data_IF_223351966041
#
_entry.id   IF_223351966041
#
_cell.length_a   1.000
_cell.length_b   1.000
_cell.length_c   1.000
_cell.angle_alpha   90.00
_cell.angle_beta   90.00
_cell.angle_gamma   90.00
#
_symmetry.space_group_name_H-M   'P 1'
#
loop_
_entity.id
_entity.type
_entity.pdbx_description
1 polymer ?
#
# COMPACT_ATOMS: atom_id res chain seq x y z
N UNK A 1 -7.95 -1.74 -42.97
CA UNK A 1 -7.69 -2.20 -42.31
C UNK A 1 -6.24 -1.79 -41.61
N UNK A 2 -6.14 -0.47 -40.59
CA UNK A 2 -4.92 -0.32 -39.83
C UNK A 2 -3.78 -1.41 -39.59
N UNK A 3 -2.75 -1.51 -39.82
CA UNK A 3 -1.06 -2.35 -39.78
C UNK A 3 -1.40 -2.20 -38.25
N UNK A 4 -1.74 -2.97 -37.06
CA UNK A 4 -1.12 -3.21 -35.79
C UNK A 4 0.24 -2.59 -35.50
N UNK A 5 1.24 -3.23 -36.74
CA UNK A 5 2.91 -2.53 -36.19
C UNK A 5 2.23 -1.12 -36.06
N UNK A 6 1.97 -0.36 -37.30
CA UNK A 6 1.92 1.42 -37.25
C UNK A 6 1.49 1.85 -36.15
N UNK A 7 0.04 1.34 -35.71
CA UNK A 7 -0.41 1.83 -34.12
C UNK A 7 0.33 1.16 -32.85
N UNK A 8 1.54 0.46 -32.72
CA UNK A 8 1.85 0.10 -32.49
C UNK A 8 3.25 0.98 -31.78
N UNK A 9 3.86 1.44 -33.17
CA UNK A 9 5.02 2.56 -33.68
C UNK A 9 4.45 3.85 -32.65
N UNK A 10 3.44 4.33 -32.95
CA UNK A 10 2.64 5.43 -33.14
C UNK A 10 2.42 5.71 -31.43
N UNK A 11 2.10 4.70 -30.57
CA UNK A 11 2.30 4.60 -29.31
C UNK A 11 3.01 4.69 -28.67
N UNK A 12 4.34 4.00 -29.04
CA UNK A 12 5.92 3.91 -28.63
C UNK A 12 6.50 5.50 -28.72
N UNK A 13 6.37 5.98 -29.85
CA UNK A 13 6.78 7.41 -30.07
C UNK A 13 6.22 8.45 -29.32
N UNK A 14 4.75 8.61 -28.66
CA UNK A 14 4.26 9.47 -27.94
C UNK A 14 4.78 9.19 -26.30
N UNK A 15 5.14 8.21 -25.82
CA UNK A 15 5.64 7.30 -25.03
C UNK A 15 7.21 6.92 -24.81
N UNK A 16 7.73 8.24 -24.75
CA UNK A 16 9.25 7.60 -24.21
C UNK A 16 9.97 8.06 -23.03
N UNK A 17 9.30 7.12 -21.99
CA UNK A 17 10.66 6.57 -21.38
C UNK A 17 11.35 5.74 -21.91
N UNK A 18 12.70 6.49 -21.65
CA UNK A 18 13.55 4.90 -22.09
C UNK A 18 13.73 4.06 -21.30
N UNK A 19 12.93 3.02 -21.85
CA UNK A 19 13.29 1.63 -21.14
C UNK A 19 14.62 1.58 -21.09
N UNK A 20 15.29 1.40 -19.78
CA UNK A 20 16.26 0.47 -19.63
C UNK A 20 15.94 -0.65 -19.99
N UNK A 21 16.60 -1.16 -21.42
CA UNK A 21 16.00 -2.28 -21.86
C UNK A 21 17.42 -2.85 -20.92
N UNK A 22 17.15 -4.13 -19.89
CA UNK A 22 17.59 -4.80 -19.44
C UNK A 22 19.03 -4.14 -18.33
N UNK A 23 18.90 -4.58 -16.91
CA UNK A 23 20.03 -4.08 -15.79
C UNK A 23 21.08 -5.25 -16.50
N UNK A 24 20.90 -4.93 -17.38
CA UNK A 24 23.01 -5.57 -17.80
C UNK A 24 23.64 -4.70 -18.70
N UNK A 25 24.83 -3.90 -17.61
CA UNK A 25 25.17 -2.99 -18.32
C UNK A 25 26.28 -3.72 -19.36
N UNK A 26 25.94 -4.40 -20.44
CA UNK A 26 26.29 -5.21 -21.24
C UNK A 26 27.61 -4.74 -22.70
N UNK A 27 28.18 -3.35 -22.35
CA UNK A 27 29.20 -3.14 -23.13
C UNK A 27 30.36 -2.30 -21.83
N UNK A 28 31.43 -3.13 -22.58
CA UNK A 28 32.56 -2.82 -21.60
C UNK A 28 32.96 -1.19 -22.52
N UNK A 29 33.59 -0.32 -21.71
CA UNK A 29 34.13 0.98 -21.81
C UNK A 29 35.11 0.80 -23.28
N UNK A 30 34.41 1.22 -24.27
CA UNK A 30 34.96 1.12 -25.66
C UNK A 30 36.06 2.31 -25.87
N UNK A 31 35.71 3.20 -25.02
CA UNK A 31 36.02 4.42 -24.92
C UNK A 31 36.19 5.59 -26.47
N UNK A 32 35.34 5.22 -27.04
CA UNK A 32 34.83 5.59 -28.87
C UNK A 32 34.05 6.78 -28.81
N UNK A 33 34.43 7.62 -29.91
CA UNK A 33 33.66 8.77 -29.91
C UNK A 33 32.10 8.97 -29.73
N UNK A 34 31.96 7.48 -30.84
CA UNK A 34 30.06 7.58 -30.73
C UNK A 34 29.44 7.18 -29.51
N UNK A 35 30.67 6.46 -28.53
CA UNK A 35 29.65 6.00 -27.04
C UNK A 35 29.52 7.81 -26.58
N UNK A 36 30.67 8.29 -26.60
CA UNK A 36 30.90 9.66 -25.72
C UNK A 36 29.50 10.16 -26.12
N UNK A 37 29.03 10.38 -27.57
CA UNK A 37 28.21 11.15 -28.09
C UNK A 37 26.47 10.70 -27.76
N UNK A 38 26.76 9.00 -27.31
CA UNK A 38 25.86 8.86 -27.35
C UNK A 38 25.13 8.81 -25.75
N UNK A 39 26.15 8.63 -24.91
CA UNK A 39 26.40 9.19 -23.19
C UNK A 39 26.07 10.82 -23.12
N UNK A 40 26.31 11.74 -24.02
CA UNK A 40 26.06 13.30 -24.27
C UNK A 40 24.63 13.13 -24.56
N UNK A 41 24.06 12.78 -25.50
CA UNK A 41 22.76 13.05 -25.56
C UNK A 41 21.96 12.38 -24.46
N UNK A 42 22.24 11.21 -24.25
CA UNK A 42 21.55 10.43 -23.02
C UNK A 42 21.23 11.23 -21.76
N UNK A 43 22.58 11.72 -21.66
CA UNK A 43 22.94 13.02 -19.95
C UNK A 43 21.79 14.03 -20.54
N UNK A 44 21.84 14.95 -22.03
CA UNK A 44 21.29 15.66 -22.32
C UNK A 44 20.05 15.46 -22.00
N UNK A 45 19.01 14.41 -22.32
CA UNK A 45 18.07 14.08 -22.42
C UNK A 45 17.82 13.71 -20.70
N UNK A 46 18.20 13.52 -19.84
CA UNK A 46 17.77 13.37 -18.87
C UNK A 46 17.93 14.37 -18.02
N UNK A 47 18.74 15.18 -17.99
CA UNK A 47 19.18 16.83 -17.55
C UNK A 47 17.64 17.47 -17.98
N UNK A 48 16.74 17.70 -19.19
CA UNK A 48 16.04 17.91 -19.96
C UNK A 48 14.67 17.29 -19.16
N UNK A 49 14.44 16.46 -18.43
CA UNK A 49 13.24 15.97 -17.88
C UNK A 49 13.57 16.44 -16.25
N UNK A 50 14.68 16.70 -15.89
CA UNK A 50 14.86 16.52 -14.54
C UNK A 50 14.52 18.00 -14.35
N UNK A 51 14.71 18.98 -15.35
CA UNK A 51 14.73 20.16 -15.31
C UNK A 51 13.08 20.68 -15.74
N UNK A 52 12.43 19.56 -16.58
CA UNK A 52 11.19 20.14 -16.40
C UNK A 52 10.47 20.17 -15.36
N UNK A 53 9.95 20.97 -15.35
CA UNK A 53 9.04 21.50 -13.72
C UNK A 53 7.80 20.22 -13.24
N UNK A 54 8.65 19.40 -12.66
CA UNK A 54 7.35 18.33 -12.16
C UNK A 54 6.42 18.58 -11.48
N UNK A 55 6.28 19.71 -11.26
CA UNK A 55 4.97 19.74 -10.31
C UNK A 55 3.83 20.21 -10.87
N UNK A 56 2.94 19.00 -10.86
CA UNK A 56 1.55 19.89 -11.19
C UNK A 56 1.09 20.31 -9.85
N UNK A 57 0.44 21.48 -10.46
CA UNK A 57 -0.16 23.08 -9.80
C UNK A 57 -0.52 22.49 -7.80
N UNK A 58 0.01 22.42 -7.00
CA UNK A 58 -0.14 22.34 -5.76
C UNK A 58 -1.36 22.93 -4.93
N UNK A 59 -2.63 23.13 -6.09
CA UNK A 59 -3.80 23.79 -5.62
C UNK A 59 -5.01 22.35 -6.12
N UNK A 60 -4.11 21.39 -6.97
CA UNK A 60 -5.05 20.15 -6.26
C UNK A 60 -4.16 19.33 -5.58
N UNK A 61 -3.48 19.26 -4.91
CA UNK A 61 -2.87 18.41 -3.57
C UNK A 61 -3.68 19.07 -2.21
N UNK A 62 -4.08 17.20 -1.28
CA UNK A 62 -4.75 17.78 -0.28
C UNK A 62 -3.20 17.82 0.84
N UNK A 63 -3.64 18.56 1.87
CA UNK A 63 -3.00 18.95 2.70
C UNK A 63 -2.82 18.39 4.20
N UNK A 64 -2.16 18.00 4.99
CA UNK A 64 -2.62 17.64 5.98
C UNK A 64 -0.97 17.37 6.93
N UNK A 65 -1.34 17.57 8.22
CA UNK A 65 -0.24 17.66 9.69
C UNK A 65 0.03 16.70 10.10
N UNK A 66 0.86 15.88 10.72
CA UNK A 66 1.22 15.21 11.33
C UNK A 66 1.40 15.55 12.92
N UNK A 67 0.47 15.17 13.67
CA UNK A 67 0.48 15.96 15.26
C UNK A 67 0.14 15.19 16.19
N UNK A 68 1.76 15.23 16.44
CA UNK A 68 2.06 13.54 17.97
C UNK A 68 2.42 12.22 17.10
N UNK A 69 0.79 11.96 17.15
CA UNK A 69 0.86 10.38 16.76
C UNK A 69 -0.56 10.79 15.44
N UNK A 70 -1.15 10.89 15.51
CA UNK A 70 -1.98 11.61 14.35
C UNK A 70 -2.05 12.21 13.47
N UNK A 71 -2.90 12.00 11.97
CA UNK A 71 -2.21 12.60 11.10
C UNK A 71 -3.79 13.30 10.69
N UNK A 72 -3.81 14.69 10.34
CA UNK A 72 -5.07 15.58 10.31
C UNK A 72 -5.12 16.00 9.13
N UNK A 73 -5.98 16.13 8.18
CA UNK A 73 -6.10 16.38 6.85
C UNK A 73 -6.79 18.25 7.01
N UNK A 74 -6.05 19.27 6.65
CA UNK A 74 -6.58 20.47 6.42
C UNK A 74 -7.47 20.83 5.55
N UNK A 75 -7.13 20.17 4.60
CA UNK A 75 -7.66 20.55 3.11
C UNK A 75 -7.69 19.35 2.28
N UNK A 76 -8.78 18.66 2.18
CA UNK A 76 -9.34 17.78 1.65
C UNK A 76 -9.96 17.74 -0.18
N UNK A 77 -8.77 17.58 -1.46
CA UNK A 77 -9.18 17.86 -2.23
C UNK A 77 -9.15 16.75 -2.88
N UNK A 78 -10.42 16.32 -3.57
CA UNK A 78 -10.90 15.63 -4.67
C UNK A 78 -12.12 14.77 -3.95
N UNK A 79 -12.20 13.58 -4.98
CA UNK A 79 -13.29 12.39 -4.68
C UNK A 79 -12.75 11.42 -3.58
N UNK A 80 -11.63 11.17 -3.40
CA UNK A 80 -10.89 10.09 -2.81
C UNK A 80 -11.49 10.09 -1.26
N UNK A 81 -11.99 11.34 -0.48
CA UNK A 81 -12.62 11.50 0.79
C UNK A 81 -13.56 11.31 1.10
N UNK A 82 -14.19 10.34 0.27
CA UNK A 82 -15.75 9.59 0.85
C UNK A 82 -15.40 8.52 1.02
N UNK A 83 -14.16 7.57 0.86
CA UNK A 83 -13.59 6.45 0.99
C UNK A 83 -12.66 6.78 2.46
N UNK A 84 -11.64 7.67 2.61
CA UNK A 84 -10.37 7.85 2.80
C UNK A 84 -10.73 8.48 4.87
N UNK A 85 -9.67 7.85 5.29
CA UNK A 85 -9.90 8.57 7.11
C UNK A 85 -11.28 8.90 7.37
N UNK A 86 -11.24 9.35 8.97
CA UNK A 86 -12.22 9.26 9.74
C UNK A 86 -12.67 10.91 10.30
N UNK A 87 -14.08 10.83 10.55
CA UNK A 87 -14.26 12.49 11.02
C UNK A 87 -14.00 12.30 12.74
N UNK A 88 -13.16 12.63 13.08
CA UNK A 88 -12.26 12.85 14.42
C UNK A 88 -13.26 14.12 14.97
N UNK A 89 -12.75 14.23 16.39
CA UNK A 89 -13.18 16.04 16.56
C UNK A 89 -12.83 16.97 16.17
N UNK A 90 -11.24 16.95 16.00
CA UNK A 90 -10.52 17.94 15.22
C UNK A 90 -10.51 17.54 13.48
N UNK A 91 -11.58 17.35 13.32
CA UNK A 91 -11.47 17.49 11.44
C UNK A 91 -11.61 15.80 11.02
N UNK A 92 -10.87 15.69 9.53
CA UNK A 92 -10.64 14.37 9.17
C UNK A 92 -9.06 13.94 9.72
N UNK A 93 -9.41 12.78 10.08
CA UNK A 93 -8.16 12.21 10.60
C UNK A 93 -7.91 10.89 9.48
N UNK A 94 -6.66 10.31 9.68
CA UNK A 94 -5.91 9.47 8.40
C UNK A 94 -5.34 8.09 9.84
N UNK A 95 -5.54 6.79 8.76
CA UNK A 95 -4.92 5.83 9.70
C UNK A 95 -3.18 6.16 9.04
N UNK A 96 -2.35 5.14 9.90
CA UNK A 96 -0.90 5.58 9.19
C UNK A 96 -0.96 4.82 7.69
N UNK A 97 -1.53 3.77 7.47
CA UNK A 97 -1.82 2.91 6.38
C UNK A 97 -2.34 3.99 5.10
N UNK A 98 -3.56 4.74 5.49
CA UNK A 98 -4.10 5.69 4.52
C UNK A 98 -3.44 6.51 4.35
N UNK A 99 -2.48 7.35 5.15
CA UNK A 99 -1.77 8.74 4.98
C UNK A 99 -0.11 7.93 4.11
N UNK A 100 0.13 6.66 4.38
CA UNK A 100 1.13 6.50 3.47
C UNK A 100 0.95 5.80 2.41
N UNK A 101 -0.41 5.55 1.66
CA UNK A 101 -0.71 5.21 0.91
C UNK A 101 -1.01 6.48 0.00
N UNK A 102 -1.73 7.56 0.05
CA UNK A 102 -2.06 8.99 -0.45
C UNK A 102 -1.14 9.50 -0.66
N UNK A 103 0.23 9.45 0.25
CA UNK A 103 1.55 10.43 -0.42
C UNK A 103 2.16 9.71 -1.10
N UNK A 104 2.58 8.37 -1.31
CA UNK A 104 2.71 7.63 -2.33
C UNK A 104 2.57 7.71 -3.83
N UNK A 105 0.79 7.80 -3.51
CA UNK A 105 0.20 8.17 -4.68
C UNK A 105 0.19 9.97 -5.17
N UNK A 106 1.09 10.47 -4.60
CA UNK A 106 1.22 12.18 -4.53
C UNK A 106 -0.04 12.73 -4.79
N UNK A 107 -1.18 12.30 -3.31
CA UNK A 107 -2.18 12.57 -3.76
C UNK A 107 -2.45 13.90 -1.96
N UNK A 108 -1.52 13.27 -0.98
CA UNK A 108 -1.67 13.67 -0.43
C UNK A 108 -0.14 14.03 0.09
N UNK A 109 0.08 15.85 0.83
CA UNK A 109 1.22 16.15 1.19
C UNK A 109 1.12 16.53 2.63
N UNK A 110 1.91 15.99 3.32
CA UNK A 110 1.96 15.64 5.17
C UNK A 110 3.37 16.56 5.47
N UNK A 111 2.96 17.78 6.47
CA UNK A 111 3.90 18.80 7.14
C UNK A 111 4.09 18.47 8.62
N UNK A 112 4.83 18.01 8.78
CA UNK A 112 5.32 18.59 10.50
C UNK A 112 6.10 19.36 10.88
N UNK A 113 4.89 20.24 11.56
CA UNK A 113 5.74 22.02 12.24
C UNK A 113 6.43 22.80 11.14
N UNK A 114 5.16 22.96 10.14
CA UNK A 114 5.60 23.52 8.95
C UNK A 114 6.45 23.62 7.59
N UNK A 115 7.05 22.14 8.15
CA UNK A 115 7.74 21.46 6.86
C UNK A 115 7.30 20.31 6.61
N UNK A 116 7.65 20.45 4.81
CA UNK A 116 6.67 19.40 4.33
C UNK A 116 7.85 18.00 4.40
N UNK A 117 7.00 16.69 4.97
CA UNK A 117 7.74 15.60 4.80
C UNK A 117 8.13 14.88 3.75
N UNK A 118 9.09 14.32 3.53
CA UNK A 118 9.83 13.55 2.32
C UNK A 118 8.51 12.34 2.46
N UNK A 119 8.62 11.33 1.62
CA UNK A 119 7.62 10.23 1.92
C UNK A 119 8.73 9.22 2.40
N UNK A 120 9.99 9.14 2.36
CA UNK A 120 10.66 8.30 2.70
C UNK A 120 11.05 8.84 4.53
N UNK A 121 10.83 10.08 5.01
CA UNK A 121 10.96 10.40 5.89
C UNK A 121 9.74 10.16 6.54
N UNK A 122 8.45 9.72 6.47
CA UNK A 122 7.36 9.55 6.78
C UNK A 122 7.52 7.96 6.81
N UNK A 123 7.72 7.25 5.66
CA UNK A 123 8.36 5.78 5.41
C UNK A 123 8.87 5.20 6.96
N UNK A 124 10.22 5.98 7.41
CA UNK A 124 11.18 6.03 8.19
C UNK A 124 10.27 6.24 9.91
N UNK A 125 9.77 7.23 9.96
CA UNK A 125 8.74 7.43 10.80
C UNK A 125 7.84 6.28 11.28
N UNK A 126 7.08 6.11 10.44
CA UNK A 126 5.86 5.07 10.77
C UNK A 126 6.58 3.77 10.84
N UNK A 127 7.55 3.19 10.62
CA UNK A 127 8.51 2.21 11.04
C UNK A 127 9.16 2.33 12.10
N UNK A 128 9.66 3.11 12.95
CA UNK A 128 9.75 3.47 13.93
C UNK A 128 8.61 3.71 14.95
N UNK A 129 7.35 3.91 14.64
CA UNK A 129 6.23 4.13 15.57
C UNK A 129 5.97 2.10 15.77
N UNK A 130 5.45 1.43 14.20
CA UNK A 130 5.18 0.63 14.52
C UNK A 130 6.33 -0.74 15.33
N UNK A 131 7.30 -0.21 15.76
CA UNK A 131 8.63 -1.16 15.74
C UNK A 131 8.58 -0.94 17.41
N UNK A 132 8.64 0.55 17.58
CA UNK A 132 8.35 1.09 19.20
C UNK A 132 6.86 0.21 20.04
N UNK A 133 5.75 0.54 19.20
CA UNK A 133 4.54 0.17 19.64
C UNK A 133 4.49 -1.89 20.01
N UNK A 134 5.02 -2.26 18.86
CA UNK A 134 5.51 -3.60 19.22
C UNK A 134 6.24 -4.03 20.05
N UNK A 135 7.14 -3.07 20.76
CA UNK A 135 8.18 -2.95 21.79
C UNK A 135 7.81 -2.98 22.88
N UNK A 136 7.42 -2.28 23.31
CA UNK A 136 6.15 -1.65 24.41
C UNK A 136 5.22 -2.68 24.65
N UNK A 137 4.31 -3.78 23.77
CA UNK A 137 3.69 -4.63 23.84
C UNK A 137 4.34 -5.97 24.47
N UNK A 138 5.29 -6.23 24.22
CA UNK A 138 6.19 -6.90 24.00
C UNK A 138 6.36 -6.88 25.78
N UNK A 139 6.98 -5.87 25.83
CA UNK A 139 7.55 -5.70 27.77
C UNK A 139 6.04 -5.31 28.58
N UNK A 140 5.16 -5.83 28.08
CA UNK A 140 3.70 -5.98 28.93
C UNK A 140 3.20 -7.19 29.52
N UNK A 141 4.31 -8.54 28.62
CA UNK A 141 3.53 -9.86 29.48
C UNK A 141 4.06 -10.29 30.61
N UNK A 142 3.43 -9.37 31.44
CA UNK A 142 2.92 -9.77 33.08
C UNK A 142 1.11 -9.88 32.86
N UNK A 143 0.77 -11.17 33.13
CA UNK A 143 -0.24 -11.74 33.75
C UNK A 143 -1.93 -11.62 32.94
N UNK A 144 -1.64 -12.93 32.52
CA UNK A 144 -2.93 -13.52 31.63
C UNK A 144 -3.79 -13.62 30.49
N UNK A 145 -4.05 -14.64 29.15
CA UNK A 145 -4.64 -14.25 28.32
C UNK A 145 -4.73 -13.51 27.58
N UNK A 146 -3.62 -13.05 27.22
CA UNK A 146 -3.44 -11.90 25.91
C UNK A 146 -3.27 -12.54 24.54
N UNK A 147 -4.13 -13.20 23.87
CA UNK A 147 -3.78 -13.59 22.53
C UNK A 147 -3.49 -12.44 21.39
N UNK A 148 -2.18 -12.41 21.40
CA UNK A 148 -1.08 -11.35 20.40
C UNK A 148 -2.37 -11.52 19.35
N UNK A 149 -3.50 -10.46 19.43
CA UNK A 149 -3.99 -10.05 17.92
C UNK A 149 -3.25 -9.41 17.37
N UNK A 150 -2.18 -9.42 16.95
CA UNK A 150 -0.74 -9.27 15.81
C UNK A 150 -1.83 -9.15 14.44
N UNK A 151 -2.87 -9.36 14.27
CA UNK A 151 -3.61 -9.69 13.03
C UNK A 151 -4.33 -8.51 12.39
N UNK A 152 -3.61 -7.70 11.71
CA UNK A 152 -4.12 -6.56 11.32
C UNK A 152 -5.40 -6.84 10.14
N UNK A 153 -6.73 -6.89 10.88
CA UNK A 153 -8.04 -7.53 10.03
C UNK A 153 -8.40 -6.42 8.92
N UNK A 154 -8.01 -6.50 7.51
CA UNK A 154 -8.85 -5.68 7.10
C UNK A 154 -10.61 -5.89 6.50
N UNK A 155 -11.20 -4.98 6.42
CA UNK A 155 -12.64 -5.45 5.89
C UNK A 155 -12.91 -4.77 4.14
N UNK A 156 -12.83 -5.57 3.51
CA UNK A 156 -12.78 -4.94 1.83
C UNK A 156 -14.18 -5.50 1.10
N UNK A 157 -14.28 -4.14 0.29
CA UNK A 157 -15.49 -3.97 -0.26
C UNK A 157 -15.59 -3.40 -1.66
N UNK A 158 -16.66 -4.84 -1.96
CA UNK A 158 -16.34 -4.76 -3.94
C UNK A 158 -16.28 -3.06 -4.24
N UNK A 159 -15.63 -3.19 -5.36
CA UNK A 159 -15.73 -1.94 -6.24
C UNK A 159 -17.26 -1.04 -6.80
N UNK A 160 -18.00 -1.78 -7.27
CA UNK A 160 -19.48 -1.89 -7.60
C UNK A 160 -20.56 -1.80 -6.24
N UNK A 161 -20.11 -1.91 -4.88
CA UNK A 161 -20.69 -1.95 -3.61
C UNK A 161 -21.09 -0.41 -3.51
N UNK A 162 -22.36 0.11 -2.93
CA UNK A 162 -22.92 1.49 -2.57
C UNK A 162 -22.19 1.36 -1.58
N UNK A 163 -20.85 1.19 -0.96
CA UNK A 163 -20.10 1.72 0.01
C UNK A 163 -20.95 3.12 0.75
N UNK A 164 -20.96 3.30 2.08
CA UNK A 164 -20.72 4.70 2.89
C UNK A 164 -20.12 4.59 3.94
N UNK A 165 -19.50 5.23 4.22
CA UNK A 165 -18.38 5.48 5.66
C UNK A 165 -19.18 5.56 6.66
N UNK A 166 -20.07 6.23 7.16
CA UNK A 166 -20.83 6.16 8.28
C UNK A 166 -21.89 4.65 8.18
N UNK A 167 -21.99 3.42 7.69
CA UNK A 167 -22.86 2.52 7.45
C UNK A 167 -22.42 1.84 6.52
N UNK A 168 -21.23 1.22 6.82
CA UNK A 168 -20.42 0.19 5.60
C UNK A 168 -21.01 -1.05 5.12
N UNK A 169 -21.62 -1.28 6.07
CA UNK A 169 -22.45 -2.60 5.20
C UNK A 169 -21.79 -3.97 5.98
N UNK A 170 -21.98 -4.97 5.84
CA UNK A 170 -21.00 -6.40 5.37
C UNK A 170 -19.90 -5.95 4.57
N UNK A 171 -19.24 -6.21 4.51
CA UNK A 171 -17.56 -6.55 3.68
C UNK A 171 -17.65 -7.52 3.09
N UNK A 172 -17.73 -7.46 1.63
CA UNK A 172 -17.32 -8.31 1.14
C UNK A 172 -16.13 -10.15 1.40
N UNK A 173 -15.03 -9.45 1.73
CA UNK A 173 -14.33 -9.99 2.32
C UNK A 173 -13.36 -9.49 3.34
N UNK A 174 -13.29 -10.68 4.42
CA UNK A 174 -11.84 -10.10 5.72
C UNK A 174 -10.63 -10.57 5.21
N UNK A 175 -9.61 -9.23 5.35
CA UNK A 175 -8.31 -9.81 4.81
C UNK A 175 -7.72 -9.65 6.18
N UNK A 176 -7.01 -11.35 6.76
CA UNK A 176 -5.91 -10.89 7.82
C UNK A 176 -5.33 -11.04 7.06
N UNK A 177 -3.95 -10.11 7.51
CA UNK A 177 -2.47 -9.89 7.53
C UNK A 177 -1.75 -10.19 7.89
N UNK A 178 -0.80 -11.21 7.87
CA UNK A 178 0.24 -11.69 8.85
C UNK A 178 1.76 -12.04 8.29
N UNK A 179 3.06 -11.93 9.05
CA UNK A 179 4.03 -12.35 8.97
C UNK A 179 4.37 -13.75 8.55
N UNK A 180 5.00 -13.70 8.17
CA UNK A 180 5.61 -15.27 7.39
C UNK A 180 6.61 -16.07 8.44
N UNK A 181 7.21 -14.63 9.30
CA UNK A 181 8.50 -15.61 10.58
C UNK A 181 7.38 -15.60 12.03
N UNK A 182 6.08 -15.67 11.79
CA UNK A 182 5.67 -15.81 13.16
C UNK A 182 4.74 -17.46 13.23
N UNK A 183 5.41 -17.96 13.91
CA UNK A 183 5.34 -19.55 14.32
C UNK A 183 3.87 -19.65 15.06
N UNK A 184 3.29 -18.66 15.26
CA UNK A 184 2.13 -18.54 15.75
C UNK A 184 0.68 -19.76 15.46
N UNK A 185 0.39 -20.65 16.54
CA UNK A 185 -0.43 -21.77 15.85
C UNK A 185 -1.52 -20.71 15.08
N UNK A 186 -2.33 -20.89 14.22
CA UNK A 186 -3.17 -19.46 14.07
C UNK A 186 -4.84 -20.65 14.60
N UNK A 187 -5.54 -20.08 15.23
CA UNK A 187 -7.02 -20.48 16.17
C UNK A 187 -7.78 -20.66 14.78
N UNK A 188 -7.92 -21.11 13.70
CA UNK A 188 -8.99 -20.82 12.39
C UNK A 188 -9.74 -21.21 12.78
N UNK A 189 -10.21 -22.05 13.62
CA UNK A 189 -11.43 -22.51 14.59
C UNK A 189 -12.41 -21.00 14.68
N UNK A 190 -11.67 -20.30 15.93
CA UNK A 190 -12.52 -19.18 16.38
C UNK A 190 -12.42 -17.79 15.26
N UNK A 191 -11.63 -18.20 14.68
CA UNK A 191 -11.67 -17.14 13.41
C UNK A 191 -12.63 -17.63 12.54
N UNK A 192 -12.64 -18.64 11.66
CA UNK A 192 -14.13 -19.33 10.80
C UNK A 192 -15.23 -18.96 11.45
N UNK A 193 -15.15 -19.34 12.79
CA UNK A 193 -16.50 -19.14 13.99
C UNK A 193 -17.33 -18.22 14.13
N UNK A 194 -16.05 -17.23 14.12
CA UNK A 194 -16.44 -16.07 14.73
C UNK A 194 -16.85 -14.88 13.39
N UNK A 195 -16.81 -15.91 12.01
CA UNK A 195 -16.89 -14.57 11.02
C UNK A 195 -18.19 -15.50 10.08
N UNK A 196 -19.66 -16.01 10.44
CA UNK A 196 -20.49 -16.20 9.96
C UNK A 196 -21.38 -16.03 8.74
N UNK A 197 -20.72 -14.76 7.76
CA UNK A 197 -21.47 -14.18 7.05
C UNK A 197 -20.36 -13.37 5.91
N UNK A 198 -18.89 -13.72 6.00
CA UNK A 198 -17.50 -13.06 5.30
C UNK A 198 -16.87 -14.27 5.01
N UNK A 199 -16.59 -14.16 3.72
CA UNK A 199 -15.23 -14.67 3.12
C UNK A 199 -14.32 -14.11 4.03
N UNK A 200 -13.37 -15.00 4.69
CA UNK A 200 -12.06 -14.83 5.55
C UNK A 200 -10.80 -15.42 4.49
N UNK A 201 -10.37 -14.26 4.53
CA UNK A 201 -8.84 -14.48 3.46
C UNK A 201 -7.67 -14.27 4.41
N UNK A 202 -6.47 -15.09 4.76
CA UNK A 202 -5.31 -14.82 5.24
C UNK A 202 -4.39 -14.01 3.97
N UNK A 203 -3.61 -13.05 4.51
CA UNK A 203 -2.53 -12.62 3.46
C UNK A 203 -1.24 -12.66 4.27
N UNK A 204 -0.58 -13.60 3.80
CA UNK A 204 0.86 -13.96 4.43
C UNK A 204 2.10 -13.22 3.17
N UNK A 205 2.72 -12.10 4.25
CA UNK A 205 3.91 -11.32 4.07
C UNK A 205 5.26 -11.82 3.65
N UNK A 206 5.86 -12.23 2.91
CA UNK A 206 7.33 -12.84 3.29
C UNK A 206 7.89 -12.01 3.15
N UNK A 207 9.70 -11.66 3.96
CA UNK A 207 10.35 -10.64 4.79
C UNK A 207 10.72 -10.16 3.49
N UNK A 208 10.87 -10.68 2.05
CA UNK A 208 11.03 -9.75 0.77
C UNK A 208 10.00 -9.15 0.34
N UNK A 209 8.77 -8.79 1.14
CA UNK A 209 7.75 -8.28 0.48
C UNK A 209 7.03 -8.76 -0.24
N UNK A 210 6.29 -10.08 -0.60
CA UNK A 210 6.08 -11.16 -1.56
C UNK A 210 4.74 -10.87 -0.77
N UNK A 211 3.51 -11.18 -1.08
CA UNK A 211 2.09 -11.22 -0.61
C UNK A 211 1.69 -12.49 -1.17
N UNK A 212 1.03 -13.45 -0.46
CA UNK A 212 0.73 -14.88 -0.70
C UNK A 212 -0.95 -14.75 0.01
N UNK A 213 -1.91 -15.12 -0.78
CA UNK A 213 -3.17 -15.26 -0.47
C UNK A 213 -3.62 -16.80 -0.22
N UNK A 214 -4.91 -16.83 1.20
CA UNK A 214 -4.97 -18.39 1.24
C UNK A 214 -6.77 -18.04 1.81
N UNK A 215 -7.61 -18.61 1.11
CA UNK A 215 -9.04 -18.88 1.85
C UNK A 215 -8.96 -20.08 2.27
N UNK A 216 -9.70 -19.93 3.65
CA UNK A 216 -10.03 -21.45 4.67
C UNK A 216 -11.24 -21.29 4.36
N UNK A 217 -12.03 -23.11 3.98
CA UNK A 217 -13.54 -23.13 4.06
C UNK A 217 -13.07 -24.17 4.97
N UNK A 218 -14.45 -24.43 5.69
CA UNK A 218 -14.96 -25.55 6.61
C UNK A 218 -15.50 -26.45 5.73
N UNK A 219 -15.17 -28.04 5.86
CA UNK A 219 -15.57 -28.89 5.16
C UNK A 219 -16.36 -29.74 6.05
N UNK A 220 -17.69 -30.04 6.05
CA UNK A 220 -18.22 -31.01 6.45
C UNK A 220 -17.70 -32.41 6.09
N UNK A 221 -16.95 -33.76 6.59
CA UNK A 221 -17.02 -35.07 6.16
C UNK A 221 -18.58 -35.64 6.25
N UNK A 222 -18.69 -36.42 5.25
CA UNK A 222 -19.77 -37.19 5.10
C UNK A 222 -19.67 -38.03 6.62
N UNK A 223 -20.61 -38.86 7.13
CA UNK A 223 -20.56 -39.25 8.38
C UNK A 223 -21.29 -41.02 7.75
N UNK A 224 -20.12 -41.54 7.64
CA UNK A 224 -20.42 -42.96 7.28
C UNK A 224 -21.72 -43.85 7.89
N UNK A 225 -22.98 -43.58 7.37
CA UNK A 225 -24.01 -44.46 7.99
C UNK A 225 -24.01 -45.71 8.06
N UNK A 226 -22.81 -46.59 8.37
CA UNK A 226 -22.83 -47.93 8.55
C UNK A 226 -22.38 -48.49 9.84
N UNK A 227 -22.64 -47.35 10.95
CA UNK A 227 -22.67 -47.57 11.97
C UNK A 227 -23.33 -47.30 12.72
N UNK A 228 -25.29 -48.25 12.63
CA UNK A 228 -26.39 -48.31 13.66
C UNK A 228 -26.42 -49.87 13.57
#
# INVERSE_FOLDING_TARGET
MLDPHKLIEEHYSKTVVPILQDGYKLQSPSNSQEEKERVDQNRALLWKQISSPQITYQSQLSLGHLLESQICVDRPVGRIWSVFGTGGSMGLTLKNEEALYLTEHHQLQLSQKDVPLSQSSYQTWNHFILITEDYISSSKEDMENSVVNDEAIFNVYAPNTKFKKKSPGNPDYRIAIRSSELDIPLDMNSLCSSQENTNLIQAVVTPNGSLSFFQFSRINLPTDLRME
#
